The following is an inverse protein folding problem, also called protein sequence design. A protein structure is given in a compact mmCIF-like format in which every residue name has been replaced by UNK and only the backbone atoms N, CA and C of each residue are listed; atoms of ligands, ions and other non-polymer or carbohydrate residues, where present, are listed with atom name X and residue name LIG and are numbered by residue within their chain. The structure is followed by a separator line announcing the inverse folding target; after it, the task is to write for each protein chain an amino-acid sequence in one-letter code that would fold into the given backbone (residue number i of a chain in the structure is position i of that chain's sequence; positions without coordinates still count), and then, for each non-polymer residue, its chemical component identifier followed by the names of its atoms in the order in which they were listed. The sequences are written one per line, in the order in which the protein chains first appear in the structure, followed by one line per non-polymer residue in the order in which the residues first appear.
data_IF_336739697541
#
_entry.id   IF_336739697541
#
_cell.length_a   1.000
_cell.length_b   1.000
_cell.length_c   1.000
_cell.angle_alpha   90.00
_cell.angle_beta   90.00
_cell.angle_gamma   90.00
#
_symmetry.space_group_name_H-M   'P 1'
#
loop_
_entity.id
_entity.type
_entity.pdbx_description
1 polymer ?
#
# COMPACT_ATOMS: atom_id res chain seq x y z
N UNK A 1 -20.53 26.83 3.49
CA UNK A 1 -19.63 26.09 4.69
C UNK A 1 -19.58 24.83 4.03
N UNK A 2 -18.47 24.02 3.21
CA UNK A 2 -18.03 22.64 2.89
C UNK A 2 -19.06 21.84 3.71
N UNK A 3 -19.45 20.46 3.35
CA UNK A 3 -19.78 19.32 4.17
C UNK A 3 -18.46 18.93 5.17
N UNK A 4 -17.45 19.62 5.40
CA UNK A 4 -16.09 18.70 5.96
C UNK A 4 -15.71 19.54 7.01
N UNK A 5 -16.36 20.38 7.55
CA UNK A 5 -16.38 20.06 8.92
C UNK A 5 -15.76 21.18 9.41
N UNK A 6 -14.01 21.44 8.42
CA UNK A 6 -13.12 22.37 8.29
C UNK A 6 -13.12 23.40 7.35
N UNK A 7 -12.23 24.80 7.45
CA UNK A 7 -11.66 25.40 6.62
C UNK A 7 -10.99 25.08 5.51
N UNK A 8 -11.63 24.25 4.67
CA UNK A 8 -10.78 23.42 3.21
C UNK A 8 -9.86 24.99 2.54
N UNK A 9 -10.23 26.40 1.71
CA UNK A 9 -9.32 27.10 1.59
C UNK A 9 -8.00 27.82 3.03
N UNK A 10 -8.67 27.81 3.88
CA UNK A 10 -7.49 28.12 4.97
C UNK A 10 -6.48 26.97 4.98
N UNK A 11 -6.81 25.81 4.72
CA UNK A 11 -5.81 24.67 5.23
C UNK A 11 -5.12 24.76 4.23
N UNK A 12 -5.58 24.35 3.03
CA UNK A 12 -4.92 24.15 1.97
C UNK A 12 -3.44 25.66 1.68
N UNK A 13 -3.99 26.74 2.14
CA UNK A 13 -2.97 28.01 2.09
C UNK A 13 -1.76 27.82 2.98
N UNK A 14 -2.25 27.18 4.33
CA UNK A 14 -1.25 26.55 5.57
C UNK A 14 -0.53 25.69 4.88
N UNK A 15 -0.86 24.56 3.76
CA UNK A 15 -0.30 23.66 3.33
C UNK A 15 0.38 24.20 2.42
N UNK A 16 -0.02 24.79 1.29
CA UNK A 16 1.17 25.22 0.43
C UNK A 16 2.25 26.61 0.93
N UNK A 17 2.30 26.68 2.27
CA UNK A 17 3.00 27.27 2.42
C UNK A 17 4.01 26.17 3.62
N UNK A 18 3.98 25.16 3.75
CA UNK A 18 5.00 24.22 4.10
C UNK A 18 5.87 23.64 2.89
N UNK A 19 4.94 23.00 2.10
CA UNK A 19 5.64 22.18 0.98
C UNK A 19 5.36 22.92 -0.62
N UNK A 20 5.22 24.67 -0.79
CA UNK A 20 5.12 24.82 -1.90
C UNK A 20 3.35 24.47 -2.61
N UNK A 21 3.09 25.65 -3.49
CA UNK A 21 1.85 25.63 -4.25
C UNK A 21 1.79 24.10 -5.02
N UNK A 22 2.65 23.61 -5.63
CA UNK A 22 2.51 23.16 -6.68
C UNK A 22 2.59 21.52 -6.17
N UNK A 23 2.78 21.04 -4.51
CA UNK A 23 2.84 19.71 -4.18
C UNK A 23 1.56 19.91 -3.23
N UNK A 24 0.53 20.68 -3.33
CA UNK A 24 -1.29 20.80 -3.03
C UNK A 24 -1.96 20.71 -3.83
N UNK A 25 -2.53 19.35 -4.00
CA UNK A 25 -3.56 19.60 -5.16
C UNK A 25 -4.79 19.41 -4.20
N UNK A 26 -5.98 20.02 -5.26
CA UNK A 26 -7.05 19.96 -4.70
C UNK A 26 -8.17 19.65 -5.59
N UNK A 27 -8.85 18.91 -4.84
CA UNK A 27 -10.44 18.08 -5.92
C UNK A 27 -9.02 16.64 -6.59
N UNK A 28 -7.87 16.41 -5.62
CA UNK A 28 -7.31 15.25 -6.69
C UNK A 28 -7.74 14.02 -6.88
N UNK A 29 -8.43 13.31 -7.85
CA UNK A 29 -8.83 12.15 -7.99
C UNK A 29 -8.37 11.20 -7.71
N UNK A 30 -8.44 10.23 -7.16
CA UNK A 30 -7.45 9.02 -6.11
C UNK A 30 -7.53 7.66 -7.25
N UNK A 31 -8.22 7.88 -8.49
CA UNK A 31 -7.93 6.91 -9.44
C UNK A 31 -6.43 6.85 -9.77
N UNK A 32 -6.05 8.27 -10.15
CA UNK A 32 -4.91 8.39 -10.55
C UNK A 32 -3.56 7.96 -9.49
N UNK A 33 -4.23 7.56 -8.37
CA UNK A 33 -3.01 7.45 -6.96
C UNK A 33 -3.55 5.69 -6.26
N UNK A 34 -4.44 4.98 -6.94
CA UNK A 34 -4.90 3.99 -6.71
C UNK A 34 -4.07 2.69 -8.18
N UNK A 35 -3.80 1.66 -7.53
CA UNK A 35 -3.67 0.59 -8.84
C UNK A 35 -5.02 -0.09 -8.85
N UNK A 36 -5.89 -0.23 -8.60
CA UNK A 36 -7.76 -0.10 -8.74
C UNK A 36 -7.53 0.90 -10.51
N UNK A 37 -6.89 1.81 -10.07
CA UNK A 37 -7.40 2.71 -11.16
C UNK A 37 -8.76 3.18 -10.82
N UNK A 38 -9.37 3.26 -9.51
CA UNK A 38 -10.44 3.82 -9.22
C UNK A 38 -10.50 4.49 -7.85
N UNK A 39 -11.63 5.63 -7.69
CA UNK A 39 -11.64 6.19 -7.10
C UNK A 39 -12.31 8.36 -6.87
N UNK A 40 -12.88 8.39 -6.37
CA UNK A 40 -13.64 10.02 -6.79
C UNK A 40 -12.43 10.89 -5.65
N UNK A 41 -12.52 12.60 -5.77
CA UNK A 41 -12.00 12.93 -5.42
C UNK A 41 -11.42 13.56 -4.28
N UNK A 42 -10.09 13.70 -3.46
CA UNK A 42 -9.68 13.60 -2.49
C UNK A 42 -9.60 15.25 -2.24
N UNK A 43 -10.03 15.93 -1.08
CA UNK A 43 -10.01 17.32 -0.97
C UNK A 43 -9.09 17.78 -0.80
N UNK A 44 -7.74 17.12 -0.41
CA UNK A 44 -6.35 18.24 -1.09
C UNK A 44 -5.52 17.03 -0.67
N UNK A 45 -4.48 16.81 -1.99
CA UNK A 45 -3.50 15.91 -1.99
C UNK A 45 -1.93 16.86 -1.66
N UNK A 46 -1.37 16.02 -0.77
CA UNK A 46 -0.50 16.78 -0.18
C UNK A 46 1.13 16.05 -0.35
N UNK A 47 1.96 16.35 -0.76
CA UNK A 47 3.32 15.76 -1.38
C UNK A 47 4.57 16.33 -0.42
N UNK A 48 4.50 16.00 0.68
CA UNK A 48 5.94 16.08 1.41
C UNK A 48 7.36 15.99 0.80
N UNK A 49 8.37 16.36 0.62
CA UNK A 49 9.66 16.06 -0.04
C UNK A 49 10.47 15.71 1.58
N UNK A 50 10.58 15.95 2.49
CA UNK A 50 11.27 15.63 3.84
C UNK A 50 10.48 15.42 4.88
N UNK A 51 11.13 14.29 5.74
CA UNK A 51 10.11 14.22 7.25
C UNK A 51 10.11 15.09 8.07
N UNK A 52 10.55 16.30 7.87
CA UNK A 52 10.19 17.63 8.97
C UNK A 52 9.05 18.18 8.11
N UNK A 53 8.77 18.17 6.58
CA UNK A 53 7.53 18.57 6.42
C UNK A 53 6.37 17.74 6.34
N UNK A 54 6.40 16.33 6.73
CA UNK A 54 5.52 15.24 7.32
C UNK A 54 5.32 15.50 8.64
N UNK A 55 5.93 16.43 9.41
CA UNK A 55 5.42 16.42 10.79
C UNK A 55 4.72 17.69 10.66
N UNK A 56 5.18 19.03 10.09
CA UNK A 56 4.54 19.99 9.99
C UNK A 56 3.23 19.71 9.52
N UNK A 57 3.01 18.79 8.38
CA UNK A 57 1.75 18.72 7.73
C UNK A 57 0.80 18.17 8.87
N UNK A 58 1.13 16.97 9.52
CA UNK A 58 0.83 16.36 10.63
C UNK A 58 0.01 16.76 11.49
N UNK A 59 0.60 18.09 11.97
CA UNK A 59 0.21 19.04 13.04
C UNK A 59 -0.30 20.04 12.65
N UNK A 60 -0.65 20.84 11.45
CA UNK A 60 -1.37 21.57 11.01
C UNK A 60 -3.27 21.03 10.80
N UNK A 61 -2.68 19.46 10.11
CA UNK A 61 -3.78 18.66 9.24
C UNK A 61 -4.51 18.55 10.87
N UNK A 62 -4.18 18.06 11.92
CA UNK A 62 -4.81 18.04 13.64
C UNK A 62 -5.10 19.21 13.90
N UNK A 63 -4.21 20.17 13.60
CA UNK A 63 -4.99 21.59 14.48
C UNK A 63 -6.24 22.25 13.73
N UNK A 64 -6.62 21.84 12.43
CA UNK A 64 -7.23 21.82 11.87
C UNK A 64 -8.57 21.19 12.05
N UNK A 65 -8.42 19.76 12.84
CA UNK A 65 -9.33 18.34 12.88
C UNK A 65 -9.86 18.52 11.37
N UNK A 66 -9.09 18.46 10.79
CA UNK A 66 -8.98 17.52 9.10
C UNK A 66 -9.04 15.75 9.32
N UNK A 67 -9.81 15.45 8.75
CA UNK A 67 -9.26 14.12 8.32
C UNK A 67 -8.26 13.83 7.78
N UNK A 68 -7.11 13.02 8.23
CA UNK A 68 -5.82 12.55 6.84
C UNK A 68 -6.05 10.91 6.83
N UNK A 69 -5.40 10.75 5.44
CA UNK A 69 -4.51 9.34 5.33
C UNK A 69 -3.38 9.41 4.64
N UNK A 70 -2.59 8.68 5.15
CA UNK A 70 -1.19 8.47 4.69
C UNK A 70 -0.96 7.62 3.61
N UNK A 71 -0.45 7.91 2.37
CA UNK A 71 -0.86 7.06 0.84
C UNK A 71 1.08 6.94 0.86
N UNK A 72 1.00 5.08 0.40
CA UNK A 72 1.80 5.02 -0.25
C UNK A 72 1.86 4.76 -1.24
N UNK A 73 1.96 3.52 -2.30
CA UNK A 73 1.32 3.26 -4.37
C UNK A 73 -0.06 3.25 -4.02
N UNK A 74 -0.99 3.39 -3.10
CA UNK A 74 -1.91 2.57 -3.38
C UNK A 74 -2.32 1.04 -3.39
N UNK A 75 -1.76 0.54 -3.20
CA UNK A 75 -1.46 -0.63 -3.86
C UNK A 75 -2.25 -2.15 -3.14
N UNK A 76 -2.90 -1.37 -2.25
CA UNK A 76 -3.87 -2.06 -1.34
C UNK A 76 -5.21 -1.43 -0.74
N UNK A 77 -5.87 -0.16 -2.18
CA UNK A 77 -6.56 0.42 -1.08
C UNK A 77 -7.64 0.45 -2.48
N UNK A 78 -9.27 0.87 -1.77
CA UNK A 78 -10.31 1.30 -2.68
C UNK A 78 -10.64 2.66 -2.09
N UNK A 79 -10.73 3.54 -2.64
CA UNK A 79 -11.53 4.49 -2.42
C UNK A 79 -13.10 4.69 -3.19
N UNK A 80 -13.67 5.36 -2.43
CA UNK A 80 -14.97 5.64 -2.80
C UNK A 80 -15.41 6.43 -3.59
N UNK A 81 -16.38 6.23 -4.93
CA UNK A 81 -16.80 7.11 -5.74
C UNK A 81 -16.87 8.19 -5.45
N UNK A 82 -17.01 8.61 -4.10
CA UNK A 82 -17.54 9.90 -3.46
C UNK A 82 -16.18 10.53 -3.49
N UNK A 83 -15.08 9.82 -2.86
CA UNK A 83 -13.80 10.51 -3.02
C UNK A 83 -13.54 10.03 -1.58
N UNK A 84 -12.36 11.37 -0.88
CA UNK A 84 -12.37 11.13 0.70
C UNK A 84 -12.29 13.12 1.10
N UNK A 85 -12.84 13.00 2.43
CA UNK A 85 -13.74 14.32 2.41
C UNK A 85 -12.24 14.59 3.86
N UNK A 86 -10.79 15.21 3.21
CA UNK A 86 -9.66 15.09 3.82
C UNK A 86 -8.73 15.24 3.35
N UNK A 87 -7.66 15.52 4.02
CA UNK A 87 -6.32 15.47 3.28
C UNK A 87 -5.53 13.88 3.11
N UNK A 88 -5.20 14.36 1.74
CA UNK A 88 -4.30 12.53 1.72
C UNK A 88 -3.01 13.43 1.81
N UNK A 89 -2.01 12.39 2.48
CA UNK A 89 -0.46 12.88 2.55
C UNK A 89 0.37 11.58 2.05
N UNK A 90 0.67 12.23 0.78
CA UNK A 90 1.70 11.54 -0.61
C UNK A 90 2.87 11.39 0.23
N UNK A 91 3.15 10.20 1.50
CA UNK A 91 4.83 9.89 1.43
C UNK A 91 5.58 9.24 0.01
N UNK A 92 5.04 8.54 -0.81
CA UNK A 92 5.29 7.94 -1.98
C UNK A 92 5.92 8.89 -2.97
N UNK A 93 5.32 9.97 -2.90
CA UNK A 93 5.41 10.44 -3.93
C UNK A 93 6.97 11.62 -3.59
N UNK A 94 7.30 12.06 -2.77
CA UNK A 94 8.58 13.11 -1.96
C UNK A 94 9.33 11.96 -1.50
N UNK A 95 9.25 11.02 -0.64
CA UNK A 95 10.26 10.38 0.26
C UNK A 95 10.98 9.31 -0.40
N UNK A 96 11.84 9.55 -1.26
CA UNK A 96 12.57 8.49 -2.42
C UNK A 96 13.92 8.30 -1.97
N UNK A 97 14.42 8.57 -1.06
CA UNK A 97 16.37 8.64 -1.03
C UNK A 97 16.50 7.20 -0.26
N UNK A 98 17.40 6.56 -1.09
CA UNK A 98 18.10 6.05 -0.90
C UNK A 98 19.46 5.85 -0.10
N UNK A 99 20.22 5.12 1.00
CA UNK A 99 21.74 5.11 1.19
C UNK A 99 21.70 3.80 1.69
N UNK A 100 22.79 3.49 1.18
CA UNK A 100 23.56 2.18 1.39
C UNK A 100 24.96 2.16 2.55
N UNK A 101 25.28 1.24 3.44
CA UNK A 101 26.62 1.78 4.68
C UNK A 101 26.55 -0.01 4.51
N UNK A 102 27.43 -0.71 3.57
CA UNK A 102 27.93 -1.80 3.64
C UNK A 102 27.10 -2.90 3.34
N UNK A 103 26.17 -3.53 4.24
CA UNK A 103 25.14 -4.04 3.87
C UNK A 103 23.95 -3.45 4.34
N UNK A 104 23.75 -2.78 5.06
CA UNK A 104 22.91 -1.81 5.55
C UNK A 104 22.10 -0.88 4.93
N UNK A 105 20.79 -1.15 3.87
CA UNK A 105 20.28 -0.37 3.15
C UNK A 105 19.00 0.44 4.08
N UNK A 106 19.01 1.87 3.78
CA UNK A 106 18.35 2.73 4.05
C UNK A 106 17.34 3.42 3.01
N UNK A 107 15.74 2.94 3.10
CA UNK A 107 14.85 3.39 2.27
C UNK A 107 13.85 4.55 2.52
N UNK A 108 13.91 5.86 2.14
CA UNK A 108 12.92 6.49 2.75
C UNK A 108 11.62 5.94 1.67
N UNK A 109 10.30 5.80 2.50
CA UNK A 109 8.76 5.52 2.92
C UNK A 109 8.10 5.26 1.40
N UNK A 110 8.74 6.30 0.51
CA UNK A 110 8.37 6.65 -0.93
C UNK A 110 8.96 5.56 -1.59
N UNK A 111 9.97 4.88 -1.60
CA UNK A 111 10.73 4.06 -2.12
C UNK A 111 10.32 3.00 -2.86
N UNK A 112 9.90 3.00 -3.74
CA UNK A 112 9.25 1.09 -4.72
C UNK A 112 10.02 0.36 -3.74
N UNK A 113 9.38 -0.65 -3.92
CA UNK A 113 9.54 -2.24 -3.18
C UNK A 113 10.34 -2.92 -4.44
N UNK A 114 10.03 -2.77 -5.62
CA UNK A 114 10.97 -3.46 -6.81
C UNK A 114 12.50 -2.45 -7.09
N UNK A 115 12.03 -1.02 -7.06
CA UNK A 115 13.52 -0.56 -6.64
C UNK A 115 14.35 -0.67 -6.00
N UNK A 116 13.82 -0.76 -4.87
CA UNK A 116 14.85 -1.44 -3.05
C UNK A 116 15.55 -2.98 -3.75
N UNK A 117 14.66 -4.00 -4.48
CA UNK A 117 15.06 -4.94 -4.24
C UNK A 117 15.79 -4.76 -6.05
N UNK A 118 16.02 -4.11 -7.36
CA UNK A 118 16.91 -4.05 -8.20
C UNK A 118 18.20 -3.55 -7.70
N UNK A 119 17.63 -1.97 -6.81
CA UNK A 119 19.31 -1.34 -6.15
C UNK A 119 20.13 -2.36 -5.74
N UNK A 120 19.44 -3.64 -4.40
CA UNK A 120 19.89 -4.25 -3.52
C UNK A 120 21.14 -5.21 -4.43
N UNK A 121 20.53 -5.76 -5.96
CA UNK A 121 20.77 -6.74 -6.47
C UNK A 121 21.75 -6.08 -7.16
N UNK A 122 21.81 -4.71 -7.69
CA UNK A 122 23.10 -4.04 -8.46
C UNK A 122 24.15 -4.25 -7.36
N UNK A 123 23.88 -3.74 -6.35
CA UNK A 123 25.32 -4.00 -5.18
C UNK A 123 25.83 -4.97 -4.88
N UNK A 124 25.05 -6.32 -5.16
CA UNK A 124 25.65 -7.99 -4.42
C UNK A 124 24.89 -8.42 -3.35
N UNK A 125 23.44 -7.42 -2.97
CA UNK A 125 23.48 -7.38 -1.50
C UNK A 125 21.93 -8.37 -1.63
N UNK A 126 21.78 -9.15 -1.53
CA UNK A 126 20.57 -10.74 -0.92
C UNK A 126 20.00 -10.00 0.35
N UNK A 127 18.62 -10.65 -0.16
CA UNK A 127 17.62 -10.28 0.95
C UNK A 127 16.19 -9.48 0.41
N UNK A 128 16.45 -8.82 -0.34
CA UNK A 128 15.17 -8.33 -1.10
C UNK A 128 14.27 -8.59 -2.36
N UNK A 129 15.03 -9.89 -2.49
CA UNK A 129 13.93 -10.72 -3.76
C UNK A 129 12.74 -11.04 -4.08
N UNK A 130 12.14 -11.15 -2.92
CA UNK A 130 11.08 -11.46 -2.87
C UNK A 130 9.94 -10.34 -3.36
N UNK A 131 10.65 -8.79 -2.90
CA UNK A 131 9.58 -7.57 -2.83
C UNK A 131 10.08 -7.37 -4.41
N UNK A 132 10.74 -8.03 -5.66
CA UNK A 132 11.32 -7.09 -7.12
C UNK A 132 9.70 -7.26 -7.43
N UNK A 133 8.35 -8.25 -7.46
CA UNK A 133 7.12 -8.10 -7.92
C UNK A 133 6.06 -7.05 -7.09
N UNK A 134 6.62 -6.72 -6.07
CA UNK A 134 5.60 -6.29 -4.94
C UNK A 134 5.11 -5.11 -5.24
N UNK A 135 3.86 -4.25 -6.35
CA UNK A 135 4.04 -3.35 -6.40
C UNK A 135 3.25 -2.19 -4.45
N UNK A 136 4.14 -1.80 -4.41
CA UNK A 136 4.23 -1.21 -3.12
C UNK A 136 5.02 -0.39 -2.53
N UNK A 137 4.92 0.66 -1.44
CA UNK A 137 6.27 1.21 -0.99
C UNK A 137 6.83 1.09 -0.20
N UNK A 138 7.94 1.17 0.53
CA UNK A 138 8.91 0.45 1.57
C UNK A 138 8.03 0.68 2.80
N UNK A 139 7.49 2.10 2.81
CA UNK A 139 6.67 2.57 4.46
C UNK A 139 5.06 1.69 4.15
N UNK A 140 4.71 1.10 2.98
CA UNK A 140 3.30 0.57 2.94
C UNK A 140 3.72 -1.12 3.19
N UNK A 141 4.64 -1.33 2.84
CA UNK A 141 5.29 -3.09 3.30
C UNK A 141 5.93 -2.68 4.69
N UNK A 142 6.37 -1.95 5.32
CA UNK A 142 6.83 -2.01 6.75
C UNK A 142 5.41 -2.03 7.49
N UNK A 143 4.70 -0.58 7.17
CA UNK A 143 2.83 -1.10 7.58
C UNK A 143 2.05 -2.43 7.66
N UNK A 144 2.26 -3.02 6.42
CA UNK A 144 1.78 -4.51 6.49
C UNK A 144 2.26 -5.50 6.72
N UNK A 145 3.64 -5.57 7.27
CA UNK A 145 4.75 -6.70 6.93
C UNK A 145 4.74 -7.52 5.63
N UNK A 146 4.77 -6.81 4.26
CA UNK A 146 4.46 -7.54 3.10
C UNK A 146 5.15 -8.69 2.73
N UNK A 147 4.83 -9.12 1.97
CA UNK A 147 6.01 -10.71 1.53
C UNK A 147 5.16 -11.15 0.42
N UNK A 148 6.21 -12.24 -0.34
CA UNK A 148 5.96 -13.13 -1.36
C UNK A 148 7.12 -13.88 -1.45
N UNK A 149 6.65 -15.32 -2.02
CA UNK A 149 7.58 -16.14 -2.12
C UNK A 149 8.26 -16.86 -1.10
N UNK A 150 7.35 -17.12 0.29
CA UNK A 150 8.25 -17.22 1.40
C UNK A 150 8.83 -16.05 1.87
N UNK A 151 9.43 -15.17 1.37
CA UNK A 151 9.94 -13.95 2.21
C UNK A 151 8.68 -13.08 2.60
N UNK A 152 9.07 -12.23 3.67
CA UNK A 152 8.52 -10.40 4.18
C UNK A 152 9.51 -10.00 4.88
N UNK A 153 8.79 -8.87 4.88
CA UNK A 153 9.76 -7.41 5.25
C UNK A 153 10.31 -8.01 6.55
N UNK A 154 9.78 -8.29 7.63
CA UNK A 154 10.60 -8.88 9.02
C UNK A 154 11.52 -9.88 8.44
N UNK A 155 11.56 -10.27 7.59
CA UNK A 155 13.08 -11.56 7.44
C UNK A 155 14.41 -10.51 7.47
N UNK A 156 14.22 -9.44 6.97
CA UNK A 156 15.68 -8.09 6.65
C UNK A 156 15.57 -6.94 6.98
N UNK A 157 14.15 -7.13 8.13
CA UNK A 157 14.20 -5.04 8.34
C UNK A 157 14.90 -5.47 9.54
N UNK A 158 15.77 -4.41 9.61
CA UNK A 158 16.48 -4.11 11.23
C UNK A 158 15.97 -2.61 12.03
N UNK A 159 15.26 -1.55 11.48
CA UNK A 159 14.57 -0.55 11.93
C UNK A 159 13.82 0.65 11.73
N UNK A 160 12.63 0.76 11.90
CA UNK A 160 12.36 1.89 10.91
C UNK A 160 12.32 3.04 11.66
N UNK A 161 12.24 4.39 11.32
CA UNK A 161 12.42 5.77 11.45
C UNK A 161 10.63 6.20 11.33
N UNK A 162 9.94 6.45 12.58
CA UNK A 162 8.38 7.13 12.09
C UNK A 162 8.15 8.30 12.88
N UNK A 163 7.33 9.11 12.69
CA UNK A 163 7.02 9.98 13.05
C UNK A 163 5.17 9.15 13.75
N UNK A 164 5.29 9.50 15.28
CA UNK A 164 4.55 9.29 15.91
C UNK A 164 3.14 10.72 16.13
N UNK A 165 1.97 9.81 16.64
CA UNK A 165 1.03 10.77 16.31
C UNK A 165 0.65 11.96 17.42
N UNK A 166 2.04 12.54 18.38
CA UNK A 166 2.48 13.71 18.79
C UNK A 166 3.21 14.53 17.87
N UNK A 167 3.46 13.95 16.92
CA UNK A 167 4.27 15.07 16.42
C UNK A 167 6.13 14.34 16.95
N UNK A 168 6.16 13.51 17.10
CA UNK A 168 7.56 13.44 17.60
C UNK A 168 8.26 12.32 16.91
N UNK A 169 9.67 12.00 16.34
CA UNK A 169 10.10 11.14 15.23
C UNK A 169 10.67 9.94 16.64
N UNK A 170 11.05 8.86 16.29
CA UNK A 170 11.13 7.75 16.68
C UNK A 170 11.94 6.58 15.68
N UNK A 171 12.86 6.15 16.29
CA UNK A 171 13.17 5.14 15.17
C UNK A 171 13.35 3.44 16.56
N UNK A 172 12.75 2.76 15.55
CA UNK A 172 11.95 1.54 16.46
C UNK A 172 12.97 0.27 15.55
N UNK A 173 13.21 -0.34 16.84
CA UNK A 173 13.77 -1.94 16.11
C UNK A 173 13.18 -3.07 15.73
N UNK A 174 12.95 -3.75 14.97
CA UNK A 174 12.19 -4.92 14.57
C UNK A 174 11.48 -5.37 15.64
N UNK A 175 12.27 -6.25 16.93
CA UNK A 175 11.55 -6.54 18.07
C UNK A 175 10.37 -5.86 18.48
N UNK A 176 10.28 -4.30 18.72
CA UNK A 176 9.39 -3.50 19.00
C UNK A 176 8.29 -3.39 17.83
N UNK A 177 8.13 -3.88 16.73
CA UNK A 177 7.30 -3.71 15.42
C UNK A 177 6.30 -4.65 15.65
N UNK A 178 6.48 -5.67 16.20
CA UNK A 178 5.27 -6.71 16.65
C UNK A 178 4.46 -7.04 14.97
N UNK A 179 5.50 -7.43 14.52
CA UNK A 179 5.13 -8.27 12.48
C UNK A 179 4.72 -9.49 12.60
N UNK A 180 3.54 -9.49 11.93
CA UNK A 180 2.92 -10.29 12.03
C UNK A 180 2.79 -10.28 9.92
N UNK A 181 1.70 -11.65 9.84
CA UNK A 181 0.74 -11.95 8.48
C UNK A 181 -0.02 -10.92 8.65
N UNK A 182 0.01 -9.68 7.54
CA UNK A 182 -0.13 -8.29 7.43
C UNK A 182 -0.81 -7.62 8.85
N UNK A 183 0.14 -7.35 9.48
CA UNK A 183 0.82 -7.08 10.67
C UNK A 183 1.35 -6.53 11.36
N UNK A 184 1.17 -5.03 11.79
CA UNK A 184 2.40 -4.31 12.45
C UNK A 184 2.11 -3.48 13.90
N UNK A 185 2.57 -3.21 14.84
CA UNK A 185 2.41 -2.39 15.87
C UNK A 185 2.18 -0.90 15.02
N UNK A 186 3.11 -0.36 14.15
CA UNK A 186 2.84 0.55 13.22
C UNK A 186 1.20 0.56 12.70
N UNK A 187 0.72 -0.07 11.96
CA UNK A 187 -0.46 -0.06 11.57
C UNK A 187 -1.75 0.43 13.11
N UNK A 188 -1.70 -0.72 14.04
CA UNK A 188 -2.09 -0.50 15.52
C UNK A 188 -2.20 0.72 15.90
N UNK A 189 -1.30 1.70 16.12
CA UNK A 189 -0.64 2.60 16.87
C UNK A 189 -0.70 4.28 15.82
N UNK A 190 -1.25 3.52 14.47
CA UNK A 190 -1.31 4.64 13.65
C UNK A 190 -0.03 5.62 13.21
N UNK A 191 1.27 4.74 13.41
CA UNK A 191 2.58 5.98 13.39
C UNK A 191 2.69 5.75 11.55
N UNK A 192 3.38 6.76 11.38
CA UNK A 192 3.74 7.23 9.99
C UNK A 192 5.02 6.54 9.56
N UNK A 193 5.55 6.05 8.80
CA UNK A 193 7.03 5.56 8.69
C UNK A 193 7.46 6.42 7.66
N UNK A 194 8.55 7.30 7.73
CA UNK A 194 9.63 7.51 7.45
C UNK A 194 10.79 7.01 6.26
N UNK A 195 11.54 6.10 6.87
CA UNK A 195 12.25 5.40 6.47
C UNK A 195 12.50 4.11 6.85
N UNK A 196 13.18 2.59 6.29
CA UNK A 196 13.20 1.64 6.96
C UNK A 196 14.63 1.49 6.29
N UNK A 197 15.43 0.82 7.51
CA UNK A 197 17.07 0.18 7.18
C UNK A 197 16.64 -1.47 7.32
N UNK A 198 17.28 -2.32 6.24
CA UNK A 198 17.21 -3.09 5.84
C UNK A 198 18.68 -3.77 6.06
N UNK A 199 18.61 -5.01 6.77
CA UNK A 199 20.18 -5.72 7.31
C UNK A 199 20.02 -6.84 5.81
N UNK A 200 21.03 -6.39 4.80
CA UNK A 200 21.11 -7.76 3.44
C UNK A 200 22.56 -8.61 4.29
N UNK A 201 22.64 -8.91 3.15
CA UNK A 201 24.34 -9.79 3.05
C UNK A 201 24.59 -10.14 1.59
N UNK A 202 25.55 -9.70 1.47
CA UNK A 202 26.96 -9.91 0.43
C UNK A 202 26.39 -11.43 -0.27
N UNK A 203 26.14 -11.52 -1.32
CA UNK A 203 25.69 -12.64 -2.54
C UNK A 203 26.04 -12.75 -4.13
N UNK A 204 26.30 -13.84 -4.64
CA UNK A 204 26.56 -13.61 -5.91
C UNK A 204 25.24 -12.57 -6.59
N UNK A 205 25.65 -11.81 -7.31
CA UNK A 205 24.74 -10.49 -7.62
C UNK A 205 23.86 -11.33 -9.02
N UNK A 206 24.47 -12.76 -10.01
CA UNK A 206 24.03 -13.56 -10.75
C UNK A 206 23.22 -14.05 -10.25
N UNK A 207 22.79 -15.05 -9.13
CA UNK A 207 22.17 -15.75 -8.64
C UNK A 207 20.96 -14.94 -7.75
N UNK A 208 21.16 -13.66 -7.15
CA UNK A 208 20.34 -12.61 -6.81
C UNK A 208 19.08 -12.53 -8.11
N UNK A 209 19.75 -12.26 -9.32
CA UNK A 209 19.21 -11.80 -10.82
C UNK A 209 18.23 -12.91 -10.90
N UNK A 210 19.00 -14.09 -10.79
CA UNK A 210 18.51 -15.21 -11.68
C UNK A 210 17.13 -15.44 -10.49
N UNK A 211 17.05 -15.88 -9.25
CA UNK A 211 15.91 -15.57 -7.88
C UNK A 211 14.72 -14.68 -8.33
N UNK A 212 15.31 -13.00 -8.80
CA UNK A 212 14.25 -12.64 -8.72
C UNK A 212 13.42 -12.70 -10.48
N UNK A 213 14.60 -13.20 -11.42
CA UNK A 213 13.57 -13.17 -12.70
C UNK A 213 12.34 -14.77 -12.39
N UNK A 214 12.82 -15.61 -11.35
CA UNK A 214 12.07 -16.77 -11.24
C UNK A 214 10.64 -16.07 -11.02
N UNK A 215 10.67 -15.49 -9.47
CA UNK A 215 9.90 -15.03 -8.82
C UNK A 215 8.66 -13.84 -9.85
N UNK A 216 9.26 -12.94 -10.86
CA UNK A 216 8.65 -12.37 -11.79
C UNK A 216 8.14 -12.83 -12.57
N UNK A 217 8.89 -14.32 -13.39
CA UNK A 217 8.22 -14.94 -14.35
C UNK A 217 6.80 -15.82 -13.68
N UNK A 218 6.96 -16.19 -12.06
CA UNK A 218 5.83 -16.84 -11.53
C UNK A 218 4.72 -15.78 -11.35
N UNK A 219 4.74 -14.55 -11.03
CA UNK A 219 3.80 -13.93 -10.95
C UNK A 219 3.59 -13.49 -12.28
N UNK A 220 3.96 -12.98 -13.37
CA UNK A 220 3.23 -12.99 -14.93
C UNK A 220 2.77 -13.90 -15.08
N UNK A 221 2.87 -15.31 -14.61
CA UNK A 221 2.44 -16.83 -15.19
C UNK A 221 0.80 -16.49 -14.30
N UNK A 222 0.81 -16.22 -13.16
CA UNK A 222 -0.23 -16.31 -11.83
C UNK A 222 -1.41 -15.42 -12.16
N UNK A 223 -0.68 -14.20 -11.88
CA UNK A 223 -1.26 -13.03 -11.31
C UNK A 223 -1.70 -11.81 -13.26
N UNK A 224 -2.94 -11.44 -12.37
CA UNK A 224 -3.91 -10.32 -13.60
C UNK A 224 -2.86 -9.41 -13.44
N UNK A 225 -1.71 -9.20 -14.20
CA UNK A 225 -0.73 -8.40 -13.57
C UNK A 225 -1.22 -7.01 -15.24
N UNK A 226 -2.11 -7.36 -15.91
CA UNK A 226 -2.48 -6.70 -17.44
C UNK A 226 -3.59 -6.15 -17.02
N UNK A 227 -4.17 -5.85 -15.52
CA UNK A 227 -5.50 -5.55 -15.15
C UNK A 227 -5.18 -4.67 -13.69
N UNK A 228 -5.79 -3.44 -13.86
CA UNK A 228 -5.67 -2.65 -12.50
C UNK A 228 -6.72 -3.61 -11.38
N UNK A 229 -5.78 -3.47 -10.21
CA UNK A 229 -6.28 -3.96 -9.10
C UNK A 229 -5.30 -3.95 -7.86
N UNK A 230 -5.63 -4.38 -6.61
CA UNK A 230 -5.26 -3.77 -5.25
C UNK A 230 -4.57 -5.53 -4.73
N UNK A 231 -3.63 -6.37 -5.76
CA UNK A 231 -3.30 -7.39 -5.35
C UNK A 231 -4.72 -8.50 -5.06
N UNK A 232 -4.21 -9.37 -3.94
CA UNK A 232 -4.83 -10.20 -3.04
C UNK A 232 -6.22 -9.36 -2.63
N UNK A 233 -7.68 -9.59 -2.94
CA UNK A 233 -8.15 -8.77 -2.50
C UNK A 233 -8.78 -9.84 -0.83
N UNK A 234 -8.31 -10.71 -0.77
CA UNK A 234 -8.85 -11.33 0.62
C UNK A 234 -7.37 -11.71 1.27
N UNK A 235 -7.68 -11.46 2.92
CA UNK A 235 -6.82 -12.40 3.76
C UNK A 235 -6.95 -13.83 3.86
N UNK A 236 -5.89 -14.65 3.30
CA UNK A 236 -5.68 -16.03 3.42
C UNK A 236 -6.61 -17.28 5.24
N UNK A 237 -7.65 -17.22 4.84
CA UNK A 237 -8.15 -18.04 5.49
C UNK A 237 -7.48 -19.27 6.15
N UNK A 238 -7.78 -19.40 7.33
CA UNK A 238 -6.76 -20.83 8.13
C UNK A 238 -6.85 -21.71 7.50
N UNK A 239 -6.38 -23.04 6.91
CA UNK A 239 -6.78 -24.02 6.54
C UNK A 239 -6.64 -23.82 5.01
N UNK A 240 -7.01 -22.69 4.32
CA UNK A 240 -7.78 -22.51 3.01
C UNK A 240 -6.97 -21.82 1.99
N UNK A 241 -7.03 -21.88 0.60
CA UNK A 241 -6.67 -20.90 -0.19
C UNK A 241 -7.74 -20.14 -0.90
N UNK A 242 -7.59 -18.75 -0.65
CA UNK A 242 -8.65 -17.53 -1.33
C UNK A 242 -9.09 -18.23 -2.63
N UNK A 243 -8.36 -18.19 -3.36
CA UNK A 243 -8.64 -18.82 -4.64
C UNK A 243 -9.04 -19.94 -5.11
N UNK A 244 -8.45 -20.88 -4.00
CA UNK A 244 -9.57 -22.52 -4.39
C UNK A 244 -10.93 -22.05 -4.18
N UNK A 245 -11.25 -21.49 -3.17
CA UNK A 245 -12.53 -21.12 -2.53
C UNK A 245 -13.61 -20.53 -3.70
N UNK A 246 -12.75 -19.60 -4.08
CA UNK A 246 -13.69 -18.82 -5.00
C UNK A 246 -13.86 -19.46 -6.01
N UNK A 247 -12.65 -20.35 -6.52
CA UNK A 247 -13.28 -21.12 -7.74
C UNK A 247 -13.73 -22.03 -7.95
N UNK A 248 -14.27 -22.68 -6.34
CA UNK A 248 -15.04 -24.01 -6.25
C UNK A 248 -16.15 -23.71 -5.76
N UNK A 249 -16.38 -22.21 -5.78
CA UNK A 249 -17.58 -21.39 -5.72
C UNK A 249 -18.34 -20.59 -7.14
N UNK A 250 -17.49 -21.24 -7.60
CA UNK A 250 -18.09 -21.03 -9.40
C UNK A 250 -18.17 -19.58 -9.84
N UNK A 251 -16.94 -18.69 -8.52
CA UNK A 251 -17.25 -17.49 -9.48
C UNK A 251 -15.95 -16.85 -10.12
N UNK A 252 -14.86 -17.68 -10.53
CA UNK A 252 -14.44 -17.13 -11.19
C UNK A 252 -14.29 -16.83 -12.50
N UNK A 253 -14.06 -15.41 -13.14
CA UNK A 253 -14.85 -14.82 -14.08
C UNK A 253 -16.01 -13.88 -13.94
N UNK A 254 -16.68 -14.21 -12.69
CA UNK A 254 -18.05 -13.59 -11.97
C UNK A 254 -17.40 -12.05 -12.07
N UNK A 255 -18.38 -11.17 -12.94
CA UNK A 255 -18.28 -9.66 -13.38
C UNK A 255 -19.89 -8.79 -12.40
N UNK A 256 -19.44 -7.73 -11.72
CA UNK A 256 -20.69 -6.67 -12.07
C UNK A 256 -20.27 -5.23 -12.16
N UNK A 257 -20.77 -4.68 -12.68
CA UNK A 257 -20.47 -3.40 -13.44
C UNK A 257 -19.20 -3.59 -14.16
N UNK A 258 -17.89 -2.49 -13.71
CA UNK A 258 -16.84 -2.75 -14.45
C UNK A 258 -15.97 -3.70 -13.97
N UNK A 259 -16.48 -3.95 -12.79
CA UNK A 259 -15.54 -5.17 -12.02
C UNK A 259 -15.71 -6.32 -12.04
N UNK A 260 -15.20 -7.19 -11.71
CA UNK A 260 -15.09 -9.13 -11.21
C UNK A 260 -13.53 -9.42 -11.16
N UNK A 261 -14.16 -10.66 -10.71
CA UNK A 261 -12.87 -12.12 -10.30
C UNK A 261 -12.43 -11.98 -11.29
N UNK A 262 -10.85 -12.22 -11.47
CA UNK A 262 -10.11 -12.50 -12.59
C UNK A 262 -10.26 -13.65 -13.02
N UNK A 263 -10.26 -13.77 -14.34
CA UNK A 263 -10.30 -15.01 -14.93
C UNK A 263 -8.85 -15.97 -14.94
N UNK A 264 -7.80 -15.50 -14.51
CA UNK A 264 -6.62 -15.95 -14.08
C UNK A 264 -6.25 -16.30 -12.96
N UNK A 265 -6.75 -15.29 -11.94
CA UNK A 265 -6.48 -15.52 -10.35
C UNK A 265 -7.18 -15.17 -9.86
N UNK A 266 -8.43 -16.36 -9.47
CA UNK A 266 -9.69 -15.98 -8.70
C UNK A 266 -9.22 -15.20 -7.67
N UNK A 267 -8.70 -15.23 -6.80
CA UNK A 267 -7.98 -14.57 -5.33
C UNK A 267 -7.75 -12.90 -5.81
N UNK A 268 -8.58 -12.41 -6.73
CA UNK A 268 -7.70 -11.22 -7.57
C UNK A 268 -9.72 -10.63 -7.85
N UNK A 269 -10.11 -9.27 -7.35
CA UNK A 269 -11.17 -8.53 -7.71
C UNK A 269 -10.16 -7.57 -8.97
N UNK A 270 -10.34 -7.28 -10.08
CA UNK A 270 -9.98 -6.48 -10.78
C UNK A 270 -11.13 -5.60 -11.23
N UNK A 271 -10.25 -3.90 -12.39
CA UNK A 271 -11.16 -3.51 -12.67
C UNK A 271 -11.02 -4.15 -14.54
N UNK A 272 -11.76 -4.09 -15.12
CA UNK A 272 -12.04 -5.05 -16.87
C UNK A 272 -12.20 -3.43 -17.34
N UNK A 273 -13.10 -2.51 -17.03
CA UNK A 273 -13.54 -1.66 -17.78
C UNK A 273 -14.26 -0.51 -17.29
N UNK A 274 -13.59 0.79 -16.66
CA UNK A 274 -13.90 1.89 -16.06
C UNK A 274 -14.85 1.48 -14.78
N UNK A 275 -14.14 0.26 -14.21
CA UNK A 275 -14.75 -0.09 -12.79
C UNK A 275 -15.23 1.19 -11.71
N UNK A 276 -16.66 1.35 -11.00
CA UNK A 276 -16.58 2.11 -9.94
C UNK A 276 -16.49 1.75 -8.83
N UNK A 277 -15.81 2.40 -7.68
CA UNK A 277 -15.87 1.86 -6.29
C UNK A 277 -16.87 0.57 -5.81
N UNK A 278 -17.94 1.33 -6.19
CA UNK A 278 -19.34 0.51 -5.71
C UNK A 278 -19.64 -1.03 -6.52
N UNK A 279 -18.71 -0.74 -7.40
CA UNK A 279 -18.72 -2.01 -8.65
C UNK A 279 -17.87 -3.59 -7.90
N UNK A 280 -16.57 -2.50 -7.57
CA UNK A 280 -15.63 -3.29 -6.88
C UNK A 280 -16.04 -3.98 -5.65
N UNK A 281 -16.80 -3.45 -5.06
CA UNK A 281 -17.16 -3.63 -3.55
C UNK A 281 -18.64 -4.58 -3.75
N UNK A 282 -19.37 -4.75 -4.68
CA UNK A 282 -20.24 -5.44 -4.93
C UNK A 282 -20.19 -6.67 -5.44
N UNK A 283 -18.68 -7.01 -5.42
CA UNK A 283 -17.82 -7.76 -6.23
C UNK A 283 -17.52 -8.78 -4.91
N UNK A 284 -16.75 -8.01 -4.49
CA UNK A 284 -16.18 -8.03 -3.07
C UNK A 284 -17.44 -9.02 -2.09
N UNK A 285 -18.46 -8.17 -1.88
CA UNK A 285 -19.71 -8.51 -1.03
C UNK A 285 -19.92 -9.68 -1.45
N UNK A 286 -20.84 -10.06 -3.02
CA UNK A 286 -20.72 -11.09 -3.55
C UNK A 286 -20.08 -12.39 -3.21
N UNK A 287 -18.75 -12.32 -3.52
CA UNK A 287 -17.78 -13.55 -3.47
C UNK A 287 -17.73 -14.02 -1.66
N UNK A 288 -17.93 -12.87 -0.73
CA UNK A 288 -17.84 -13.07 0.64
C UNK A 288 -18.98 -13.90 0.97
N UNK A 289 -20.36 -13.38 0.64
CA UNK A 289 -21.25 -14.18 0.60
C UNK A 289 -21.65 -15.72 0.49
N UNK A 290 -21.21 -16.09 -0.76
CA UNK A 290 -21.06 -16.87 -1.31
C UNK A 290 -20.00 -18.05 -1.11
N UNK A 291 -19.19 -17.90 -0.69
CA UNK A 291 -18.48 -18.32 0.08
C UNK A 291 -18.66 -19.08 1.30
N UNK A 292 -19.07 -18.27 1.78
CA UNK A 292 -19.68 -18.07 3.34
C UNK A 292 -21.07 -19.44 3.44
N UNK A 293 -21.73 -18.87 2.48
CA UNK A 293 -23.24 -19.87 2.08
C UNK A 293 -22.81 -21.62 1.69
N UNK A 294 -21.26 -21.48 0.71
CA UNK A 294 -21.14 -22.80 0.11
C UNK A 294 -20.20 -23.41 1.08
N UNK A 295 -18.83 -23.08 1.91
CA UNK A 295 -17.97 -23.48 2.64
C UNK A 295 -18.49 -23.02 3.55
N UNK A 296 -19.21 -22.29 4.86
CA UNK A 296 -18.97 -21.84 6.05
C UNK A 296 -17.87 -21.34 6.16
N UNK A 297 -16.77 -20.39 5.56
CA UNK A 297 -15.78 -19.67 5.45
C UNK A 297 -16.10 -18.14 5.26
N UNK A 298 -15.42 -17.44 6.39
CA UNK A 298 -15.35 -15.92 6.35
C UNK A 298 -14.46 -15.82 5.91
N UNK A 299 -14.48 -14.70 4.32
CA UNK A 299 -13.24 -14.19 3.58
C UNK A 299 -13.08 -12.72 4.27
N UNK A 300 -12.03 -12.44 4.91
CA UNK A 300 -11.82 -11.19 5.51
C UNK A 300 -11.29 -10.01 3.86
N UNK A 301 -11.70 -8.91 3.92
CA UNK A 301 -10.88 -7.87 2.69
C UNK A 301 -9.43 -7.78 3.55
N UNK A 302 -8.08 -8.02 2.23
CA UNK A 302 -6.87 -7.42 2.56
C UNK A 302 -7.12 -6.09 1.79
N UNK A 303 -7.85 -5.54 1.06
CA UNK A 303 -8.36 -4.39 0.53
C UNK A 303 -8.46 -3.47 1.16
N UNK A 304 -8.01 -2.48 1.67
CA UNK A 304 -8.44 -1.40 2.80
C UNK A 304 -9.21 0.11 1.91
N UNK A 305 -11.05 -0.04 2.40
CA UNK A 305 -11.50 1.17 2.19
C UNK A 305 -11.31 2.70 2.60
N UNK A 306 -11.55 3.55 1.64
CA UNK A 306 -11.64 4.84 2.04
C UNK A 306 -12.47 5.74 1.70
N UNK A 307 -12.97 6.67 2.47
CA UNK A 307 -14.18 7.50 1.99
C UNK A 307 -15.30 6.98 2.30
N UNK A 308 -15.41 6.09 3.05
CA UNK A 308 -16.77 5.47 3.53
C UNK A 308 -17.74 6.10 4.32
#
# INVERSE_FOLDING_TARGET
MSESGYDLQSLAGKLCSIVGEENVLVDEPMSEHTTFEVGGPADLYVIPDDPDEVKEILLTVKDAKAPYFILGYGSDLLVSDAGYRGVIIAVADGLTGVSVDDTEMTCQAGVGLKEASEMACELDLSGLEFACGIPGSVGGACFMNAGAYDGCISDVLKSVRVLLADGTFATLDISELDLGYRHSRIADEGMIVLSATFNLHRADGEKIREKMEEFTRAREEKQPLELPSAGSTFKRPEGHFVGKLVTDAGLKGYRFGGAGVSDKHAGFVVNYDNATAADVHAVIEHVQAEVKRQFDVELHPEVRFLGE
#
